data_IF_362616361743
#
_entry.id   IF_362616361743
#
_cell.length_a   1.000
_cell.length_b   1.000
_cell.length_c   1.000
_cell.angle_alpha   90.00
_cell.angle_beta   90.00
_cell.angle_gamma   90.00
#
_symmetry.space_group_name_H-M   'P 1'
#
loop_
_entity.id
_entity.type
_entity.pdbx_description
1 polymer ?
#
# COMPACT_ATOMS: atom_id res chain seq x y z
N UNK A 1 11.45 0.37 -23.53
CA UNK A 1 9.51 0.99 -23.67
C UNK A 1 10.34 2.46 -23.62
N UNK A 2 9.36 2.90 -25.12
CA UNK A 2 9.19 4.37 -25.71
C UNK A 2 8.45 4.98 -24.82
N UNK A 3 8.73 6.37 -23.57
CA UNK A 3 7.79 7.29 -23.09
C UNK A 3 6.65 7.79 -23.73
N UNK A 4 6.83 7.73 -25.09
CA UNK A 4 5.66 8.53 -25.85
C UNK A 4 4.30 7.39 -26.50
N UNK A 5 4.33 6.24 -25.78
CA UNK A 5 3.30 5.51 -26.27
C UNK A 5 2.53 4.86 -25.19
N UNK A 6 2.58 5.17 -23.51
CA UNK A 6 2.31 5.23 -22.50
C UNK A 6 0.15 5.87 -22.77
N UNK A 7 -0.28 4.30 -22.83
CA UNK A 7 -1.49 5.04 -22.91
C UNK A 7 -2.20 5.49 -21.17
N UNK A 8 -2.97 6.08 -21.08
CA UNK A 8 -3.19 6.60 -20.01
C UNK A 8 -4.83 5.90 -19.80
N UNK A 9 -5.22 5.76 -18.96
CA UNK A 9 -6.53 5.19 -18.68
C UNK A 9 -7.21 6.76 -17.65
N UNK A 10 -8.02 7.72 -17.91
CA UNK A 10 -8.38 8.70 -17.63
C UNK A 10 -9.57 8.31 -16.68
N UNK A 11 -10.61 8.66 -15.83
CA UNK A 11 -11.37 8.45 -14.80
C UNK A 11 -12.82 9.57 -15.58
N UNK A 12 -13.87 9.09 -15.42
CA UNK A 12 -15.05 9.84 -16.38
C UNK A 12 -15.45 10.70 -15.00
N UNK A 13 -15.38 10.06 -13.50
CA UNK A 13 -15.73 11.04 -12.40
C UNK A 13 -14.85 12.39 -11.75
N UNK A 14 -13.85 12.39 -12.38
CA UNK A 14 -12.76 12.97 -11.45
C UNK A 14 -11.70 13.61 -12.78
N UNK A 15 -10.74 14.55 -11.76
CA UNK A 15 -9.69 14.57 -12.76
C UNK A 15 -8.63 13.16 -12.60
N UNK A 16 -8.34 12.05 -12.09
CA UNK A 16 -7.56 11.42 -11.76
C UNK A 16 -7.25 10.19 -12.89
N UNK A 17 -6.01 10.12 -13.36
CA UNK A 17 -5.52 9.38 -14.17
C UNK A 17 -4.55 8.15 -13.95
N UNK A 18 -4.55 7.03 -14.40
CA UNK A 18 -3.67 6.30 -14.10
C UNK A 18 -2.99 5.24 -15.91
N UNK A 19 -1.71 5.01 -15.65
CA UNK A 19 -1.36 4.01 -16.52
C UNK A 19 -2.01 2.65 -16.44
N UNK A 20 -2.41 2.30 -15.63
CA UNK A 20 -2.85 0.90 -15.45
C UNK A 20 -4.97 1.25 -15.05
N UNK A 21 -5.16 -0.31 -15.76
CA UNK A 21 -6.48 -0.26 -15.82
C UNK A 21 -7.14 -0.49 -14.35
N UNK A 22 -6.47 -1.99 -14.12
CA UNK A 22 -6.82 -2.18 -12.79
C UNK A 22 -6.75 -1.08 -11.90
N UNK A 23 -6.09 -0.18 -12.03
CA UNK A 23 -6.19 0.66 -10.57
C UNK A 23 -7.12 1.41 -10.68
N UNK A 24 -7.27 2.12 -12.26
CA UNK A 24 -8.70 3.07 -12.38
C UNK A 24 -9.89 2.22 -11.78
N UNK A 25 -9.70 0.62 -12.35
CA UNK A 25 -11.04 0.15 -11.50
C UNK A 25 -10.93 0.09 -10.46
N UNK A 26 -9.85 0.18 -9.52
CA UNK A 26 -9.82 0.48 -7.73
C UNK A 26 -10.31 1.35 -7.60
N UNK A 27 -9.90 2.86 -8.08
CA UNK A 27 -10.22 4.10 -7.92
C UNK A 27 -11.51 4.54 -7.94
N UNK A 28 -12.35 4.01 -9.01
CA UNK A 28 -13.90 4.57 -9.30
C UNK A 28 -13.98 3.61 -8.22
N UNK A 29 -14.06 2.15 -8.25
CA UNK A 29 -15.17 1.42 -6.91
C UNK A 29 -14.66 2.37 -5.81
N UNK A 30 -13.79 3.08 -5.16
CA UNK A 30 -13.59 3.56 -3.71
C UNK A 30 -14.07 4.86 -3.86
N UNK A 31 -14.39 5.59 -4.64
CA UNK A 31 -14.63 7.05 -4.75
C UNK A 31 -15.56 7.27 -5.28
N UNK A 32 -16.09 6.64 -6.59
CA UNK A 32 -17.22 6.81 -7.41
C UNK A 32 -18.50 5.68 -7.11
N UNK A 33 -18.42 4.67 -6.09
CA UNK A 33 -19.12 3.88 -6.70
C UNK A 33 -19.92 4.66 -4.88
N UNK A 34 -21.46 4.21 -5.47
CA UNK A 34 -22.01 4.12 -4.00
C UNK A 34 -22.15 3.00 -3.09
N UNK A 35 -21.84 3.56 -1.99
CA UNK A 35 -21.62 2.49 -1.02
C UNK A 35 -22.61 1.12 -0.50
N UNK A 36 -23.51 1.32 -1.22
CA UNK A 36 -24.59 0.24 -1.31
C UNK A 36 -23.94 -0.63 -1.84
N UNK A 37 -23.51 -0.45 -3.34
CA UNK A 37 -23.07 -1.18 -4.14
C UNK A 37 -21.72 -1.75 -4.31
N UNK A 38 -20.88 -1.48 -3.44
CA UNK A 38 -19.67 -2.07 -2.83
C UNK A 38 -19.73 -3.00 -2.49
N UNK A 39 -19.25 -3.97 -2.82
CA UNK A 39 -18.91 -5.46 -2.31
C UNK A 39 -17.33 -5.38 -1.38
N UNK A 40 -18.18 -4.92 -0.21
CA UNK A 40 -17.25 -4.84 0.96
C UNK A 40 -16.71 -6.26 1.86
N UNK A 41 -15.42 -6.02 1.76
CA UNK A 41 -14.58 -7.08 2.48
C UNK A 41 -14.22 -7.10 4.09
N UNK A 42 -14.82 -8.26 4.73
CA UNK A 42 -15.23 -7.84 6.24
C UNK A 42 -14.14 -9.03 6.90
N UNK A 43 -13.49 -8.41 7.62
CA UNK A 43 -12.33 -9.59 8.89
C UNK A 43 -13.33 -10.19 9.34
N UNK A 44 -12.50 -11.31 9.16
CA UNK A 44 -13.45 -12.81 10.35
C UNK A 44 -13.15 -12.55 11.61
N UNK A 45 -12.52 -11.36 11.96
CA UNK A 45 -11.80 -11.29 13.42
C UNK A 45 -12.39 -10.01 14.47
N UNK A 46 -12.87 -9.28 13.34
CA UNK A 46 -13.87 -7.95 14.10
C UNK A 46 -14.54 -7.29 12.97
N UNK A 47 -15.07 -5.78 13.50
CA UNK A 47 -15.82 -5.21 12.66
C UNK A 47 -14.80 -4.13 11.55
N UNK A 48 -14.13 -4.65 11.26
CA UNK A 48 -13.25 -3.68 9.89
C UNK A 48 -13.44 -4.69 8.74
N UNK A 49 -13.71 -3.41 7.63
CA UNK A 49 -14.31 -3.61 6.60
C UNK A 49 -13.78 -3.13 5.51
N UNK A 50 -12.80 -3.78 4.10
CA UNK A 50 -12.32 -3.10 3.77
C UNK A 50 -12.79 -3.63 1.81
N UNK A 51 -12.73 -2.60 0.76
CA UNK A 51 -12.62 -3.17 -0.68
C UNK A 51 -11.79 -3.74 -1.52
N UNK A 52 -10.36 -3.65 -0.65
CA UNK A 52 -9.59 -4.23 -1.06
C UNK A 52 -8.83 -5.40 -0.53
N UNK A 53 -8.60 -6.23 -0.67
CA UNK A 53 -8.24 -7.80 -0.34
C UNK A 53 -6.33 -7.81 0.30
N UNK A 54 -6.11 -6.24 -0.39
CA UNK A 54 -4.49 -6.70 0.49
C UNK A 54 -4.67 -5.61 1.37
N UNK A 55 -5.24 -5.16 1.48
CA UNK A 55 -5.68 -3.95 2.92
C UNK A 55 -6.32 -4.74 4.11
N UNK A 56 -6.82 -6.11 3.69
CA UNK A 56 -7.45 -7.08 4.36
C UNK A 56 -6.43 -7.60 5.08
N UNK A 57 -5.75 -8.15 4.18
CA UNK A 57 -4.23 -9.09 4.60
C UNK A 57 -3.55 -8.66 5.59
N UNK A 58 -3.45 -6.80 4.73
CA UNK A 58 -2.73 -6.06 5.97
C UNK A 58 -3.08 -5.71 7.32
N UNK A 59 -4.17 -5.54 7.29
CA UNK A 59 -5.03 -5.46 8.80
C UNK A 59 -4.79 -6.85 9.77
N UNK A 60 -5.08 -7.81 9.18
CA UNK A 60 -5.07 -9.26 9.88
C UNK A 60 -3.70 -9.32 10.60
N UNK A 61 -2.12 -9.33 9.50
CA UNK A 61 -1.15 -9.26 10.27
C UNK A 61 -0.95 -7.98 10.97
N UNK A 62 -1.66 -7.07 11.32
CA UNK A 62 -1.54 -6.16 12.11
C UNK A 62 -1.95 -5.82 13.21
N UNK A 63 -3.18 -7.01 13.45
CA UNK A 63 -4.14 -6.56 14.47
C UNK A 63 -4.94 -8.26 15.16
N UNK A 64 -4.43 -9.28 14.21
CA UNK A 64 -4.93 -10.18 14.63
C UNK A 64 -3.92 -11.67 14.26
N UNK A 65 -2.53 -11.76 14.35
CA UNK A 65 -1.28 -12.27 14.28
C UNK A 65 -0.60 -12.25 15.29
N UNK A 66 -0.49 -12.94 15.86
CA UNK A 66 0.53 -13.22 17.19
C UNK A 66 1.79 -12.79 16.78
N UNK A 67 2.25 -12.12 17.38
CA UNK A 67 4.15 -11.72 17.08
C UNK A 67 5.12 -13.11 16.80
N UNK A 68 4.72 -14.31 17.09
CA UNK A 68 5.78 -15.28 16.99
C UNK A 68 5.27 -15.62 15.62
N UNK A 69 4.13 -15.41 14.64
CA UNK A 69 3.68 -15.91 13.22
C UNK A 69 4.14 -14.93 12.99
N UNK A 70 4.71 -13.87 12.94
CA UNK A 70 4.61 -12.96 12.39
C UNK A 70 6.41 -12.67 11.27
N UNK A 71 6.11 -13.05 9.95
CA UNK A 71 7.35 -13.05 9.40
C UNK A 71 7.95 -11.54 9.70
N UNK A 72 8.86 -11.18 10.60
CA UNK A 72 9.98 -9.95 10.57
C UNK A 72 11.00 -9.04 9.60
N UNK A 73 10.38 -8.67 9.31
CA UNK A 73 11.72 -7.86 8.47
C UNK A 73 12.89 -7.26 9.04
N UNK A 74 14.13 -7.57 9.72
CA UNK A 74 14.58 -7.58 9.96
C UNK A 74 16.08 -6.16 9.56
N UNK A 75 16.69 -5.54 10.44
CA UNK A 75 18.19 -4.76 9.64
C UNK A 75 18.96 -5.31 9.74
N UNK A 76 19.82 -5.57 8.88
CA UNK A 76 20.94 -6.28 8.90
C UNK A 76 22.37 -5.14 9.65
N UNK A 77 21.52 -4.10 9.87
CA UNK A 77 22.50 -3.06 10.65
C UNK A 77 22.45 -2.71 12.23
N UNK A 78 21.39 -2.68 12.41
CA UNK A 78 21.13 -3.00 14.05
C UNK A 78 20.14 -4.05 14.45
N UNK A 79 19.37 -3.82 15.09
CA UNK A 79 18.14 -4.49 16.33
C UNK A 79 17.04 -4.18 15.71
N UNK A 80 16.76 -3.11 14.96
CA UNK A 80 15.34 -2.47 14.44
C UNK A 80 14.68 -4.25 13.40
N UNK A 81 13.48 -4.12 13.92
CA UNK A 81 12.58 -5.16 13.14
C UNK A 81 10.84 -4.45 12.99
N UNK A 82 10.78 -5.15 12.14
CA UNK A 82 9.38 -4.54 11.17
C UNK A 82 8.34 -5.62 10.61
N UNK A 83 7.10 -5.57 10.71
CA UNK A 83 6.33 -6.44 9.90
C UNK A 83 5.99 -6.14 8.69
N UNK A 84 6.76 -4.74 8.18
CA UNK A 84 6.42 -3.92 6.97
C UNK A 84 7.66 -4.13 6.06
N UNK A 85 8.04 -4.45 5.00
CA UNK A 85 8.84 -3.93 4.36
C UNK A 85 9.05 -2.92 3.94
N UNK A 86 8.47 -1.67 3.72
CA UNK A 86 8.79 -0.29 3.41
C UNK A 86 9.13 0.10 4.41
N UNK A 87 8.56 -0.02 5.46
CA UNK A 87 9.08 0.96 6.83
C UNK A 87 10.51 0.09 7.16
N UNK A 88 11.13 -1.05 6.79
CA UNK A 88 12.46 -1.32 7.13
C UNK A 88 13.47 -0.13 5.90
N UNK A 89 12.77 -0.46 4.65
CA UNK A 89 13.57 0.14 3.41
C UNK A 89 13.39 1.88 4.13
N UNK A 90 12.61 2.88 5.03
CA UNK A 90 12.58 3.65 5.02
C UNK A 90 14.11 4.04 6.29
N UNK A 91 13.71 2.84 7.51
CA UNK A 91 14.85 2.96 8.54
C UNK A 91 15.83 2.89 7.74
N UNK A 92 16.35 2.07 6.94
CA UNK A 92 17.40 1.91 6.68
C UNK A 92 17.72 3.29 5.85
N UNK A 93 16.81 3.78 5.19
CA UNK A 93 17.65 5.38 4.24
C UNK A 93 17.97 6.28 5.12
N UNK A 94 16.81 6.25 6.39
CA UNK A 94 17.02 7.39 7.36
C UNK A 94 18.23 6.95 8.24
N UNK A 95 18.07 6.05 8.69
CA UNK A 95 19.17 5.25 9.76
C UNK A 95 21.09 5.35 9.82
N UNK A 96 20.90 4.55 8.41
CA UNK A 96 21.98 3.87 7.71
C UNK A 96 22.56 4.13 6.34
N UNK A 97 21.61 5.43 5.79
CA UNK A 97 22.58 5.86 4.73
C UNK A 97 22.29 7.33 5.27
N UNK A 98 23.90 7.51 5.61
CA UNK A 98 23.73 9.24 5.64
C UNK A 98 24.25 9.86 4.16
N UNK A 99 23.01 10.42 4.01
CA UNK A 99 23.11 10.56 2.26
C UNK A 99 24.18 12.12 2.83
N UNK A 100 25.07 12.48 2.81
CA UNK A 100 25.69 13.57 2.52
C UNK A 100 25.36 14.13 1.25
N UNK A 101 24.62 15.10 1.63
CA UNK A 101 23.93 16.06 0.15
C UNK A 101 22.70 15.31 -0.35
N UNK A 102 21.54 15.61 0.03
CA UNK A 102 20.61 15.85 -0.59
C UNK A 102 20.19 17.27 -0.78
N UNK A 103 20.79 18.17 -1.51
CA UNK A 103 21.13 19.62 -1.96
C UNK A 103 19.18 19.52 -2.33
N UNK A 104 18.12 20.14 -2.05
CA UNK A 104 16.90 20.48 -2.25
C UNK A 104 16.93 21.43 -2.98
N UNK A 105 17.62 21.68 -4.85
CA UNK A 105 17.70 22.84 -5.14
C UNK A 105 16.71 22.79 -6.33
#
# INVERSE_FOLDING_TARGET
MNPKDVKWFKCEHCPYITKFKPEMKKHTISKHTNSKEIKWIQCKHCLYKTVRKQHLQSHILAKHTSPEDVKWFQCERCSYQTKWRNNLRKHTVTNHINRPDVKWM
#
